data_IF_914883949427
#
_entry.id   IF_914883949427
#
_cell.length_a   1.000
_cell.length_b   1.000
_cell.length_c   1.000
_cell.angle_alpha   90.00
_cell.angle_beta   90.00
_cell.angle_gamma   90.00
#
_symmetry.space_group_name_H-M   'P 1'
#
loop_
_entity.id
_entity.type
_entity.pdbx_description
1 polymer ?
#
# COMPACT_ATOMS: atom_id res chain seq x y z
N UNK A 1 10.33 -22.71 6.55
CA UNK A 1 10.78 -21.29 6.47
C UNK A 1 9.40 -20.88 6.56
N UNK A 2 9.19 -20.26 6.98
CA UNK A 2 7.41 -18.99 7.14
C UNK A 2 7.06 -18.62 6.40
N UNK A 3 6.09 -19.41 5.50
CA UNK A 3 5.45 -18.56 4.18
C UNK A 3 5.59 -16.92 4.60
N UNK A 4 5.55 -16.41 3.21
CA UNK A 4 4.89 -14.90 3.64
C UNK A 4 3.65 -15.05 3.78
N UNK A 5 3.02 -14.38 4.52
CA UNK A 5 1.77 -14.26 4.94
C UNK A 5 1.25 -12.65 4.37
N UNK A 6 1.54 -11.55 3.76
CA UNK A 6 1.21 -10.75 2.89
C UNK A 6 0.90 -10.83 1.38
N UNK A 7 -0.11 -11.91 0.91
CA UNK A 7 -0.13 -12.40 -0.33
C UNK A 7 -2.29 -11.96 -0.51
N UNK A 8 -2.07 -11.32 -2.02
CA UNK A 8 -3.53 -11.13 -2.13
C UNK A 8 -3.94 -9.51 -1.72
N UNK A 9 -5.00 -9.14 -1.84
CA UNK A 9 -5.10 -7.92 -1.50
C UNK A 9 -5.10 -7.44 -0.25
N UNK A 10 -3.73 -6.83 0.27
CA UNK A 10 -3.47 -5.83 0.89
C UNK A 10 -4.29 -3.92 0.78
N UNK A 11 -4.59 -3.54 1.49
CA UNK A 11 -5.00 -2.52 1.37
C UNK A 11 -4.56 -1.28 1.92
N UNK A 12 -4.40 -0.41 1.23
CA UNK A 12 -3.36 1.01 1.66
C UNK A 12 -4.29 2.23 2.40
N UNK A 13 -4.77 1.62 3.57
CA UNK A 13 -5.39 2.26 4.44
C UNK A 13 -5.15 3.63 4.26
N UNK A 14 -6.62 4.61 3.98
CA UNK A 14 -6.91 5.77 4.29
C UNK A 14 -6.90 6.27 5.56
N UNK A 15 -6.69 7.49 5.77
CA UNK A 15 -7.02 7.73 7.29
C UNK A 15 -8.10 9.42 6.77
N UNK A 16 -9.60 9.00 7.20
CA UNK A 16 -10.30 9.46 7.14
C UNK A 16 -10.30 10.85 8.03
N UNK A 17 -10.93 12.30 7.56
CA UNK A 17 -11.01 13.07 8.77
C UNK A 17 -12.16 14.05 8.93
N UNK A 18 -12.78 14.39 9.43
CA UNK A 18 -14.19 15.43 9.73
C UNK A 18 -13.84 16.60 8.83
N UNK A 19 -15.19 17.47 9.01
CA UNK A 19 -14.87 18.41 8.03
C UNK A 19 -14.18 19.56 8.93
N UNK A 20 -13.61 19.54 10.42
CA UNK A 20 -13.00 20.14 11.18
C UNK A 20 -11.29 19.96 11.19
N UNK A 21 -11.30 18.95 10.01
CA UNK A 21 -10.30 18.25 10.02
C UNK A 21 -8.78 17.30 11.38
N UNK A 22 -9.99 16.82 11.95
CA UNK A 22 -9.92 15.96 13.04
C UNK A 22 -10.09 14.39 12.36
N UNK A 23 -9.13 14.07 12.89
CA UNK A 23 -8.93 11.98 12.27
C UNK A 23 -10.57 11.94 12.81
N UNK A 24 -11.35 11.17 11.78
CA UNK A 24 -12.31 10.33 12.12
C UNK A 24 -12.36 8.72 12.25
N UNK A 25 -12.22 8.61 13.61
CA UNK A 25 -12.02 7.30 14.27
C UNK A 25 -13.29 6.43 14.02
N UNK A 26 -14.36 7.07 13.61
CA UNK A 26 -15.55 6.38 13.77
C UNK A 26 -15.75 5.88 12.35
N UNK A 27 -15.52 6.77 11.25
CA UNK A 27 -15.49 6.02 9.76
C UNK A 27 -14.17 5.12 9.31
N UNK A 28 -13.21 5.52 10.14
CA UNK A 28 -11.96 5.07 9.87
C UNK A 28 -12.70 3.52 10.66
N UNK A 29 -12.78 3.03 11.52
CA UNK A 29 -13.64 1.88 12.05
C UNK A 29 -14.61 1.33 11.34
N UNK A 30 -15.70 1.78 10.77
CA UNK A 30 -16.14 1.14 9.46
C UNK A 30 -15.75 1.04 8.49
N UNK A 31 -14.96 1.74 7.86
CA UNK A 31 -14.20 1.49 6.66
C UNK A 31 -13.10 0.33 6.84
N UNK A 32 -12.68 0.20 8.23
CA UNK A 32 -11.95 -1.40 8.55
C UNK A 32 -12.76 -2.66 8.11
N UNK A 33 -13.73 -2.55 8.95
CA UNK A 33 -14.97 -3.29 8.54
C UNK A 33 -15.66 -3.49 7.15
N UNK A 34 -15.82 -2.77 6.55
CA UNK A 34 -15.85 -3.19 5.91
C UNK A 34 -15.13 -3.63 4.69
N UNK A 35 -14.01 -3.17 4.55
CA UNK A 35 -12.95 -3.62 4.08
C UNK A 35 -12.24 -5.29 4.15
N UNK A 36 -12.38 -5.68 5.94
CA UNK A 36 -12.34 -7.00 6.16
C UNK A 36 -13.49 -8.10 5.61
N UNK A 37 -14.80 -7.13 5.89
CA UNK A 37 -16.07 -7.90 5.23
C UNK A 37 -16.03 -8.13 3.44
N UNK A 38 -14.87 -7.71 2.95
CA UNK A 38 -15.18 -7.39 1.38
C UNK A 38 -14.12 -8.23 1.06
N UNK A 39 -13.32 -9.07 1.50
CA UNK A 39 -11.94 -9.94 1.00
C UNK A 39 -10.61 -9.30 1.20
N UNK A 40 -10.46 -8.47 1.81
CA UNK A 40 -9.28 -7.71 2.45
C UNK A 40 -8.44 -9.16 2.74
N UNK A 41 -6.74 -9.23 2.60
CA UNK A 41 -6.54 -10.12 2.69
C UNK A 41 -5.49 -9.75 3.72
N UNK A 42 -4.81 -8.54 3.93
CA UNK A 42 -4.37 -7.68 5.42
C UNK A 42 -4.12 -6.23 4.93
N UNK A 43 -4.03 -5.44 6.23
CA UNK A 43 -3.87 -3.96 5.92
C UNK A 43 -2.56 -3.49 5.73
N UNK A 44 -2.06 -1.98 5.03
CA UNK A 44 -1.14 -1.77 5.13
C UNK A 44 -1.59 -0.12 5.79
N UNK A 45 -1.12 0.32 6.72
CA UNK A 45 -1.75 1.51 7.48
C UNK A 45 -0.52 2.35 7.77
N UNK A 46 -0.81 3.78 8.11
CA UNK A 46 0.41 4.76 8.22
C UNK A 46 1.33 4.70 6.53
N UNK A 47 1.11 4.69 5.83
CA UNK A 47 1.87 4.42 4.52
C UNK A 47 1.11 6.20 3.77
N UNK A 48 2.07 6.05 2.61
CA UNK A 48 1.58 7.12 1.73
C UNK A 48 0.21 7.69 1.88
N UNK A 49 -0.62 6.83 1.43
CA UNK A 49 -2.16 6.68 1.16
C UNK A 49 -2.92 7.36 2.74
N UNK A 50 -2.59 6.71 3.70
CA UNK A 50 -2.94 6.97 5.15
C UNK A 50 -2.39 8.43 5.44
N UNK A 51 -2.01 9.51 4.80
CA UNK A 51 -1.53 10.91 4.81
C UNK A 51 -0.68 11.23 5.88
N UNK A 52 0.50 9.56 6.31
CA UNK A 52 0.96 10.03 7.04
C UNK A 52 2.04 11.18 7.74
N UNK A 53 2.38 11.72 6.99
CA UNK A 53 3.38 12.75 7.20
C UNK A 53 2.15 14.23 7.63
N UNK A 54 1.27 13.84 7.91
CA UNK A 54 0.39 14.95 8.07
C UNK A 54 -0.39 14.80 9.47
N UNK A 55 0.13 13.14 10.35
CA UNK A 55 -0.73 12.86 11.48
C UNK A 55 0.66 13.18 12.16
N UNK A 56 -0.47 13.26 13.69
CA UNK A 56 0.96 13.59 15.20
C UNK A 56 1.19 11.89 15.49
N UNK A 57 2.02 12.17 16.41
CA UNK A 57 2.35 10.84 16.99
C UNK A 57 1.56 10.20 17.69
N UNK A 58 0.75 11.15 18.47
CA UNK A 58 -0.49 10.24 19.37
C UNK A 58 -1.88 9.84 18.13
N UNK A 59 -1.98 10.43 17.05
CA UNK A 59 -2.98 10.15 16.31
C UNK A 59 -2.45 8.87 15.46
N UNK A 60 -1.31 8.79 15.22
CA UNK A 60 -0.63 7.36 14.56
C UNK A 60 -1.23 6.41 15.38
N UNK A 61 -0.61 6.17 16.80
CA UNK A 61 -0.51 5.52 17.91
C UNK A 61 -2.00 4.96 18.13
N UNK A 62 -3.17 6.04 18.16
CA UNK A 62 -4.49 5.89 18.11
C UNK A 62 -5.14 4.96 16.69
N UNK A 63 -4.60 5.29 15.44
CA UNK A 63 -4.88 4.78 14.35
C UNK A 63 -4.48 3.13 14.17
N UNK A 64 -3.15 2.97 14.89
CA UNK A 64 -2.70 1.78 14.91
C UNK A 64 -3.66 0.70 15.97
N UNK A 65 -3.82 1.83 16.84
CA UNK A 65 -4.58 0.20 18.21
C UNK A 65 -6.10 0.33 17.59
N UNK A 66 -6.69 1.06 17.00
CA UNK A 66 -7.89 1.34 16.70
C UNK A 66 -8.02 0.07 15.53
N UNK A 67 -6.97 -0.03 14.40
CA UNK A 67 -6.91 -0.93 13.52
C UNK A 67 -6.80 -2.44 13.95
N UNK A 68 -5.78 -2.56 15.20
CA UNK A 68 -5.52 -4.28 15.59
C UNK A 68 -6.82 -4.22 16.25
N UNK A 69 -7.36 -3.56 17.19
CA UNK A 69 -9.06 -3.98 17.72
C UNK A 69 -9.40 -4.38 17.54
N UNK A 70 -10.11 -3.78 15.71
CA UNK A 70 -10.93 -4.08 15.25
C UNK A 70 -10.38 -5.40 13.85
N UNK A 71 -9.47 -5.18 13.43
CA UNK A 71 -8.79 -6.85 13.10
C UNK A 71 -8.79 -7.93 13.71
N UNK A 72 -8.22 -7.85 15.19
CA UNK A 72 -8.47 -8.72 15.99
C UNK A 72 -7.55 -9.89 15.74
N UNK A 73 -6.40 -9.61 15.03
CA UNK A 73 -5.61 -10.72 14.26
C UNK A 73 -6.52 -11.96 13.54
N UNK A 74 -7.55 -11.25 12.32
CA UNK A 74 -8.38 -12.25 11.69
C UNK A 74 -7.78 -11.41 9.99
N UNK A 75 -6.70 -10.62 10.25
CA UNK A 75 -5.63 -10.69 8.66
C UNK A 75 -4.30 -10.13 9.44
N UNK A 76 -3.44 -10.36 8.86
CA UNK A 76 -2.11 -9.56 9.07
C UNK A 76 -2.19 -7.80 8.54
N UNK A 77 -1.25 -7.24 9.49
CA UNK A 77 -1.43 -5.77 9.49
C UNK A 77 0.10 -5.13 9.20
N UNK A 78 0.13 -4.75 8.66
CA UNK A 78 1.50 -4.23 8.04
C UNK A 78 1.54 -2.67 8.55
N UNK A 79 2.67 -1.96 8.96
CA UNK A 79 2.89 -0.41 9.46
C UNK A 79 3.69 0.07 8.69
N UNK A 80 4.02 1.17 8.01
CA UNK A 80 4.24 1.98 7.15
C UNK A 80 5.53 3.39 8.54
N UNK A 81 6.62 2.73 8.00
CA UNK A 81 7.46 2.78 8.71
C UNK A 81 8.92 3.10 8.31
N UNK A 82 9.71 4.41 7.45
CA UNK A 82 10.55 4.66 6.80
C UNK A 82 10.82 6.40 6.38
N UNK A 83 11.97 6.55 5.94
CA UNK A 83 12.53 8.22 5.95
C UNK A 83 13.86 8.06 5.06
N UNK A 84 14.27 8.89 5.66
CA UNK A 84 15.65 9.35 4.58
C UNK A 84 16.86 9.73 5.23
N UNK A 85 16.37 9.08 6.81
CA UNK A 85 17.64 8.87 7.75
C UNK A 85 17.79 8.23 8.30
N UNK A 86 18.46 6.81 8.14
CA UNK A 86 18.76 5.83 8.53
C UNK A 86 18.89 5.58 10.44
N UNK A 87 19.43 6.35 10.76
CA UNK A 87 19.17 6.17 12.08
C UNK A 87 17.95 6.64 12.56
N UNK A 88 17.50 7.51 12.17
CA UNK A 88 16.09 8.28 12.83
C UNK A 88 14.96 7.00 12.21
N UNK A 89 15.15 6.10 11.03
CA UNK A 89 13.99 4.90 11.21
C UNK A 89 14.85 3.95 11.55
N UNK A 90 15.35 3.85 12.32
CA UNK A 90 16.28 2.95 13.49
C UNK A 90 15.71 2.81 14.94
N UNK A 91 15.54 4.05 15.07
CA UNK A 91 15.32 4.20 16.24
C UNK A 91 13.41 4.47 16.53
N UNK A 92 13.00 4.91 15.33
CA UNK A 92 11.63 4.95 15.55
C UNK A 92 10.91 3.35 15.83
N UNK A 93 11.79 2.33 14.85
CA UNK A 93 11.31 0.90 14.93
C UNK A 93 11.74 0.45 16.18
N UNK A 94 12.89 0.86 17.14
CA UNK A 94 12.96 -0.06 18.31
C UNK A 94 11.67 1.12 19.59
N UNK A 95 11.97 1.51 18.77
CA UNK A 95 10.86 2.62 19.97
C UNK A 95 9.44 2.20 20.07
N UNK A 96 9.19 1.42 18.62
CA UNK A 96 7.32 1.75 18.25
C UNK A 96 6.78 0.56 19.09
N UNK A 97 5.81 0.26 19.22
CA UNK A 97 4.85 -0.35 19.93
C UNK A 97 4.34 -1.47 18.45
N UNK A 98 4.54 -2.48 19.13
CA UNK A 98 4.35 -3.38 17.62
C UNK A 98 3.25 -4.86 17.79
N UNK A 99 2.71 -4.41 18.70
CA UNK A 99 1.56 -5.46 19.34
C UNK A 99 0.50 -5.49 18.31
N UNK A 100 0.15 -6.51 17.78
CA UNK A 100 -1.22 -7.29 16.72
C UNK A 100 -0.35 -6.13 15.39
N UNK A 101 1.08 -5.80 15.11
CA UNK A 101 1.82 -5.65 13.70
C UNK A 101 2.39 -6.81 13.40
N UNK A 102 2.57 -7.23 11.65
CA UNK A 102 2.91 -8.44 11.02
C UNK A 102 4.20 -7.98 10.70
N UNK A 103 4.06 -7.15 10.13
CA UNK A 103 5.03 -6.13 9.12
C UNK A 103 5.53 -4.60 8.98
N UNK A 104 6.41 -4.16 8.76
CA UNK A 104 7.18 -2.96 8.04
C UNK A 104 7.01 -2.94 6.92
N UNK A 105 6.33 -1.62 6.25
CA UNK A 105 6.60 -1.34 4.87
C UNK A 105 7.76 -0.38 4.88
N UNK A 106 8.79 0.00 4.21
CA UNK A 106 10.02 1.00 4.79
C UNK A 106 9.98 1.45 2.96
N UNK A 107 10.03 2.84 2.70
CA UNK A 107 9.52 3.36 1.44
C UNK A 107 11.55 3.41 1.58
N UNK A 108 12.13 3.68 0.19
CA UNK A 108 13.45 4.36 0.08
C UNK A 108 13.44 5.35 0.41
N UNK A 109 15.02 6.22 0.61
CA UNK A 109 15.15 7.14 0.94
C UNK A 109 14.48 8.16 -0.17
N UNK A 110 13.65 9.52 0.35
CA UNK A 110 13.60 10.52 -0.85
C UNK A 110 14.64 11.77 -0.63
N UNK A 111 14.27 12.77 -1.42
CA UNK A 111 15.14 13.87 -0.94
C UNK A 111 16.42 14.00 -1.46
N UNK A 112 16.89 13.19 -0.61
CA UNK A 112 18.73 13.26 -0.40
C UNK A 112 19.31 12.11 -1.45
N UNK A 113 18.25 11.38 -2.01
CA UNK A 113 18.81 10.34 -3.53
C UNK A 113 20.46 9.38 -3.08
N UNK A 114 19.89 8.33 -2.38
CA UNK A 114 21.10 7.15 -2.58
C UNK A 114 21.97 6.45 -3.33
N UNK A 115 22.97 6.43 -3.49
CA UNK A 115 23.41 5.76 -4.48
C UNK A 115 22.61 3.76 -4.06
N UNK A 116 22.79 3.20 -4.89
CA UNK A 116 22.32 1.93 -4.88
C UNK A 116 23.09 1.35 -3.40
N UNK A 117 24.50 1.36 -3.85
CA UNK A 117 24.87 1.04 -2.15
C UNK A 117 24.08 1.93 -1.05
N UNK A 118 24.05 3.12 -1.41
CA UNK A 118 23.23 3.51 0.33
C UNK A 118 21.95 2.98 0.46
N UNK A 119 21.22 2.60 -0.93
CA UNK A 119 19.76 1.53 -0.32
C UNK A 119 20.16 0.66 -0.12
N UNK A 120 21.22 0.45 -0.49
CA UNK A 120 21.63 -1.38 0.24
C UNK A 120 21.78 -1.32 1.88
N UNK A 121 22.66 -0.31 2.26
CA UNK A 121 23.48 -0.31 3.35
C UNK A 121 21.98 0.15 4.66
N UNK A 122 21.25 1.32 3.54
CA UNK A 122 20.16 1.69 4.24
C UNK A 122 19.24 0.28 4.62
N UNK A 123 18.69 -0.49 4.29
CA UNK A 123 17.53 -1.50 4.38
C UNK A 123 18.07 -2.54 4.59
N UNK A 124 19.61 -2.86 4.74
CA UNK A 124 20.11 -3.91 5.51
C UNK A 124 19.91 -3.28 7.23
N UNK A 125 20.47 -2.11 7.33
CA UNK A 125 20.85 -1.42 8.79
C UNK A 125 19.13 -1.79 9.35
N UNK A 126 18.16 -1.75 8.32
CA UNK A 126 16.23 -1.21 8.92
C UNK A 126 16.66 -3.01 9.51
N UNK A 127 16.48 -3.91 8.03
CA UNK A 127 16.50 -5.37 8.47
C UNK A 127 17.05 -6.17 9.60
N UNK A 128 18.42 -5.61 10.02
CA UNK A 128 18.85 -5.90 10.97
C UNK A 128 18.13 -5.25 12.54
N UNK A 129 17.42 -4.12 12.64
CA UNK A 129 17.25 -3.48 14.19
C UNK A 129 15.36 -3.36 13.70
N UNK A 130 14.91 -3.93 12.53
CA UNK A 130 13.36 -4.27 12.49
C UNK A 130 12.89 -5.69 13.39
N UNK A 131 11.86 -5.22 14.82
CA UNK A 131 11.36 -6.25 14.91
C UNK A 131 10.35 -7.31 14.49
N UNK A 132 10.04 -6.68 13.36
CA UNK A 132 9.08 -7.50 12.59
C UNK A 132 9.87 -7.61 10.74
N UNK A 133 9.05 -8.53 10.08
CA UNK A 133 9.61 -8.67 8.45
C UNK A 133 9.21 -7.17 7.51
N UNK A 134 10.18 -6.63 6.87
CA UNK A 134 10.45 -5.66 6.19
C UNK A 134 9.95 -6.38 4.64
N UNK A 135 8.84 -5.43 3.97
CA UNK A 135 8.62 -4.85 2.71
C UNK A 135 9.14 -4.11 2.48
N UNK A 136 10.00 -4.29 1.70
CA UNK A 136 10.71 -3.00 0.97
C UNK A 136 10.19 -1.64 0.48
N UNK A 137 9.67 -0.49 -0.04
CA UNK A 137 9.14 -0.14 -0.88
C UNK A 137 9.95 1.43 -1.54
N UNK A 138 9.59 0.41 -3.23
CA UNK A 138 10.16 1.24 -4.27
C UNK A 138 8.71 1.92 -4.98
N UNK A 139 9.08 3.34 -5.15
CA UNK A 139 8.43 4.53 -5.50
C UNK A 139 8.99 5.64 -6.63
N UNK A 140 9.47 5.51 -7.33
CA UNK A 140 10.09 6.53 -7.81
C UNK A 140 9.71 7.70 -7.87
N UNK A 141 8.64 7.93 -8.58
CA UNK A 141 7.72 9.29 -8.69
C UNK A 141 7.33 9.76 -7.88
N UNK A 142 7.63 9.22 -6.22
CA UNK A 142 7.57 9.97 -4.99
C UNK A 142 8.95 10.18 -4.30
N UNK A 143 9.71 9.13 -4.78
CA UNK A 143 11.08 9.49 -4.26
C UNK A 143 12.33 9.99 -4.86
N UNK A 144 12.22 10.03 -6.29
CA UNK A 144 12.91 10.65 -6.65
C UNK A 144 14.06 9.81 -6.90
N UNK A 145 14.24 8.41 -6.64
CA UNK A 145 15.26 7.50 -6.87
C UNK A 145 14.16 6.15 -7.24
N UNK A 146 15.38 5.16 -8.00
CA UNK A 146 14.80 3.58 -7.76
C UNK A 146 15.71 2.69 -7.44
N UNK A 147 15.16 2.06 -7.25
CA UNK A 147 15.68 0.76 -6.16
C UNK A 147 15.83 -0.09 -7.74
N UNK A 148 17.36 -0.57 -7.96
CA UNK A 148 17.29 -1.57 -9.46
C UNK A 148 17.11 -2.67 -8.86
N UNK A 149 17.06 -4.04 -9.92
CA UNK A 149 16.29 -5.15 -9.59
C UNK A 149 17.86 -5.99 -8.92
N UNK A 150 19.00 -5.56 -9.18
CA UNK A 150 20.07 -5.91 -8.60
C UNK A 150 20.35 -5.63 -7.18
N UNK A 151 20.21 -4.74 -7.11
CA UNK A 151 19.96 -3.82 -5.40
C UNK A 151 18.42 -4.99 -4.47
N UNK A 152 17.40 -4.94 -4.72
CA UNK A 152 16.27 -5.05 -4.64
C UNK A 152 16.82 -7.10 -4.43
N UNK A 153 17.35 -7.87 -5.14
CA UNK A 153 17.23 -9.30 -4.68
C UNK A 153 18.95 -9.50 -4.41
N UNK A 154 19.88 -8.59 -4.36
CA UNK A 154 20.65 -8.66 -3.42
C UNK A 154 20.42 -9.03 -2.01
N UNK A 155 19.35 -7.22 -1.61
CA UNK A 155 19.00 -7.42 -0.03
C UNK A 155 17.77 -8.39 0.34
N UNK A 156 17.22 -9.14 -0.95
CA UNK A 156 16.58 -10.35 -1.04
C UNK A 156 16.95 -11.67 -0.12
N UNK A 157 18.81 -11.66 -1.00
CA UNK A 157 19.05 -13.05 -0.66
C UNK A 157 19.90 -12.74 0.70
N UNK A 158 20.61 -11.55 1.02
CA UNK A 158 21.94 -11.06 2.14
C UNK A 158 20.99 -10.99 3.34
N UNK A 159 19.36 -10.28 3.31
CA UNK A 159 18.96 -10.45 4.82
C UNK A 159 17.47 -11.02 4.55
N UNK A 160 17.71 -11.91 5.58
CA UNK A 160 16.25 -12.67 5.89
C UNK A 160 15.34 -12.04 6.33
N UNK A 161 15.34 -11.16 7.61
CA UNK A 161 13.88 -10.13 7.45
C UNK A 161 13.32 -9.58 6.62
N UNK A 162 14.22 -9.30 5.56
CA UNK A 162 13.41 -8.84 4.11
C UNK A 162 12.49 -9.66 3.68
N UNK A 163 11.20 -9.39 3.39
CA UNK A 163 10.42 -10.48 2.97
C UNK A 163 9.87 -10.23 1.53
N UNK A 164 9.53 -9.25 1.25
CA UNK A 164 8.76 -8.48 -0.03
C UNK A 164 9.29 -7.49 -0.09
N UNK A 165 8.88 -7.30 -1.43
CA UNK A 165 9.12 -5.59 -2.45
C UNK A 165 7.52 -5.39 -2.71
N UNK A 166 7.34 -3.82 -1.99
CA UNK A 166 6.25 -3.50 -2.71
C UNK A 166 7.04 -2.73 -3.79
N UNK A 167 6.26 -3.15 -4.89
CA UNK A 167 6.93 -2.28 -6.50
C UNK A 167 5.94 -2.05 -7.10
N UNK A 168 6.26 -0.31 -7.10
CA UNK A 168 5.11 0.97 -7.50
C UNK A 168 6.32 2.30 -8.39
N UNK A 169 6.97 1.38 -9.44
CA UNK A 169 7.43 1.99 -10.65
C UNK A 169 6.74 2.02 -11.84
N UNK A 170 5.97 1.25 -11.87
CA UNK A 170 5.36 1.28 -13.25
C UNK A 170 5.96 0.74 -14.29
N UNK A 171 6.97 0.00 -14.22
CA UNK A 171 7.99 -0.75 -14.85
C UNK A 171 7.65 -1.99 -15.08
N UNK A 172 7.37 -2.71 -15.91
CA UNK A 172 6.67 -4.43 -15.84
C UNK A 172 8.35 -5.15 -16.12
N UNK A 173 9.31 -4.17 -16.71
CA UNK A 173 9.93 -5.13 -17.23
C UNK A 173 11.10 -5.59 -15.90
N UNK A 174 11.18 -4.20 -14.78
CA UNK A 174 12.09 -4.09 -14.02
C UNK A 174 11.10 -5.51 -12.86
N UNK A 175 9.82 -5.20 -12.86
CA UNK A 175 9.26 -6.40 -11.99
C UNK A 175 9.70 -7.51 -12.59
N UNK A 176 9.59 -8.17 -13.94
CA UNK A 176 9.92 -9.41 -14.65
C UNK A 176 11.41 -9.82 -13.68
N UNK A 177 12.31 -8.76 -14.12
CA UNK A 177 13.60 -9.12 -13.50
C UNK A 177 13.73 -9.52 -11.96
N UNK A 178 12.93 -8.44 -11.17
CA UNK A 178 12.82 -9.08 -9.61
C UNK A 178 12.56 -10.28 -9.78
N UNK A 179 11.38 -10.77 -10.42
CA UNK A 179 10.12 -11.93 -9.90
C UNK A 179 11.15 -13.10 -10.36
N UNK A 180 12.25 -13.05 -11.84
CA UNK A 180 13.21 -14.06 -12.06
C UNK A 180 14.31 -14.46 -11.23
N UNK A 181 14.73 -13.44 -10.87
CA UNK A 181 16.03 -13.42 -10.20
C UNK A 181 15.69 -13.66 -8.48
N UNK A 182 14.49 -13.20 -7.79
CA UNK A 182 14.64 -13.02 -6.13
C UNK A 182 14.78 -14.60 -6.11
N UNK A 183 14.72 -14.75 -4.39
CA UNK A 183 14.71 -16.11 -3.68
C UNK A 183 13.44 -16.67 -3.17
N UNK A 184 13.16 -17.93 -3.28
CA UNK A 184 11.38 -18.33 -3.39
C UNK A 184 10.86 -17.93 -1.77
N UNK A 185 11.52 -17.46 -0.84
CA UNK A 185 11.25 -16.93 0.26
C UNK A 185 10.84 -15.27 0.26
N UNK A 186 10.89 -14.66 -1.24
CA UNK A 186 10.90 -13.46 -1.22
C UNK A 186 9.81 -13.19 -2.15
N UNK A 187 8.52 -12.34 -1.79
CA UNK A 187 7.84 -11.73 -2.70
C UNK A 187 7.69 -10.24 -3.48
N UNK A 188 7.69 -10.11 -4.43
CA UNK A 188 6.85 -8.75 -5.29
C UNK A 188 5.77 -8.93 -5.33
N UNK A 189 4.97 -7.55 -4.65
CA UNK A 189 3.85 -6.99 -4.39
C UNK A 189 3.80 -6.24 -5.22
N UNK A 190 2.35 -5.43 -5.74
CA UNK A 190 2.40 -4.74 -6.37
C UNK A 190 2.05 -3.16 -5.94
N UNK A 191 2.51 -2.55 -6.33
CA UNK A 191 1.88 -0.71 -5.61
C UNK A 191 1.59 0.04 -6.52
N UNK A 192 1.16 -0.28 -7.64
CA UNK A 192 0.38 0.47 -8.40
C UNK A 192 -1.06 -0.43 -9.08
N UNK A 193 -2.10 -0.34 -8.83
CA UNK A 193 -3.50 -0.74 -9.68
C UNK A 193 -3.87 -1.22 -10.94
N UNK A 194 -2.76 -0.12 -11.74
CA UNK A 194 -3.24 -0.32 -12.97
C UNK A 194 -2.37 -1.02 -13.54
N UNK A 195 -1.13 -2.10 -12.69
CA UNK A 195 -0.28 -2.85 -13.49
C UNK A 195 -0.57 -3.93 -12.64
N UNK A 196 -1.14 -4.35 -11.66
CA UNK A 196 -1.35 -5.75 -10.84
C UNK A 196 -2.05 -6.60 -11.63
N UNK A 197 -2.67 -6.77 -12.42
CA UNK A 197 -3.06 -7.58 -13.00
C UNK A 197 -1.75 -8.44 -14.33
N UNK A 198 -1.08 -7.45 -14.93
CA UNK A 198 0.11 -7.92 -15.10
C UNK A 198 1.48 -8.46 -14.53
N UNK A 199 1.50 -7.97 -13.46
CA UNK A 199 2.58 -8.32 -12.14
C UNK A 199 1.99 -9.42 -11.57
N UNK A 200 0.95 -10.08 -10.65
CA UNK A 200 0.37 -11.37 -10.92
C UNK A 200 0.82 -12.22 -11.88
N UNK A 201 -0.10 -12.03 -12.86
CA UNK A 201 0.91 -13.18 -14.33
C UNK A 201 1.76 -13.22 -14.82
N UNK A 202 2.85 -12.25 -14.18
CA UNK A 202 4.85 -12.61 -14.29
C UNK A 202 4.87 -13.21 -12.88
N UNK A 203 3.95 -13.70 -11.79
CA UNK A 203 4.19 -14.33 -10.97
C UNK A 203 4.38 -13.47 -9.47
N UNK A 204 4.07 -12.40 -9.32
CA UNK A 204 3.41 -11.57 -8.03
C UNK A 204 2.59 -12.37 -6.93
N UNK A 205 2.87 -11.81 -6.00
CA UNK A 205 2.39 -12.16 -4.68
C UNK A 205 0.43 -11.05 -4.59
N UNK A 206 0.30 -10.53 -4.94
CA UNK A 206 -0.66 -9.35 -4.83
C UNK A 206 -0.56 -8.42 -4.61
N UNK A 207 -1.15 -7.24 -3.97
CA UNK A 207 -0.72 -6.25 -4.09
C UNK A 207 -1.46 -5.14 -2.94
N UNK A 208 -0.63 -3.92 -2.77
CA UNK A 208 -0.88 -2.94 -2.16
C UNK A 208 -1.77 -1.58 -2.04
N UNK A 209 -3.19 -2.07 -2.39
CA UNK A 209 -4.33 -1.01 -3.11
C UNK A 209 -4.90 -0.04 -2.61
N UNK A 210 -4.69 0.68 -3.77
CA UNK A 210 -5.46 2.27 -3.55
C UNK A 210 -6.94 1.95 -4.05
N UNK A 211 -7.19 1.60 -4.88
CA UNK A 211 -8.78 0.93 -5.33
C UNK A 211 -9.53 0.11 -4.51
N UNK A 212 -8.42 -0.92 -3.76
CA UNK A 212 -9.29 -1.22 -2.75
C UNK A 212 -9.73 -0.76 -1.33
N UNK A 213 -9.28 0.60 -1.48
CA UNK A 213 -10.02 1.15 -0.19
C UNK A 213 -11.73 1.32 -0.44
N UNK A 214 -11.87 1.11 -1.53
CA UNK A 214 -13.73 1.25 -2.13
C UNK A 214 -14.07 0.32 -2.65
N UNK A 215 -13.37 -0.34 -3.56
CA UNK A 215 -14.27 -1.75 -4.10
C UNK A 215 -13.46 -3.06 -3.87
N UNK A 216 -12.92 -3.12 -2.39
CA UNK A 216 -12.15 -4.63 -2.18
C UNK A 216 -12.90 -5.98 -2.61
N UNK A 217 -14.40 -5.44 -3.01
CA UNK A 217 -14.39 -6.69 -3.21
C UNK A 217 -14.52 -7.73 -4.72
N UNK A 218 -14.38 -6.50 -5.10
CA UNK A 218 -14.65 -6.92 -6.87
C UNK A 218 -13.04 -7.00 -7.12
N UNK A 219 -12.18 -6.12 -6.33
CA UNK A 219 -10.08 -6.18 -7.13
C UNK A 219 -10.04 -7.54 -6.03
N UNK A 220 -10.47 -7.63 -4.93
CA UNK A 220 -9.92 -9.04 -4.49
C UNK A 220 -10.29 -10.51 -5.19
N UNK A 221 -11.75 -10.14 -5.79
CA UNK A 221 -12.06 -11.21 -6.78
C UNK A 221 -11.04 -11.46 -8.13
N UNK A 222 -10.81 -10.32 -8.78
CA UNK A 222 -9.74 -10.10 -10.07
C UNK A 222 -8.13 -10.92 -9.41
N UNK A 223 -7.86 -10.36 -8.28
CA UNK A 223 -6.61 -11.11 -7.77
C UNK A 223 -6.67 -12.74 -7.73
N UNK A 224 -7.56 -13.14 -7.27
CA UNK A 224 -8.42 -14.42 -6.51
C UNK A 224 -8.44 -15.26 -7.99
N UNK A 225 -9.33 -14.60 -8.70
CA UNK A 225 -8.95 -15.38 -10.53
C UNK A 225 -8.10 -15.84 -10.91
N UNK A 226 -6.53 -14.56 -10.76
CA UNK A 226 -5.70 -14.93 -11.40
C UNK A 226 -5.00 -15.87 -10.84
N UNK A 227 -4.67 -16.13 -9.26
CA UNK A 227 -4.13 -16.78 -8.41
C UNK A 227 -4.91 -18.61 -9.11
N UNK A 228 -5.57 -18.63 -9.14
CA UNK A 228 -6.46 -19.91 -10.09
C UNK A 228 -6.26 -20.20 -11.37
N UNK A 229 -5.34 -19.35 -12.06
CA UNK A 229 -5.45 -19.54 -13.34
C UNK A 229 -6.42 -18.87 -14.49
N UNK A 230 -7.48 -18.07 -14.29
CA UNK A 230 -8.36 -17.50 -14.56
C UNK A 230 -8.43 -16.24 -15.45
N UNK A 231 -7.24 -15.75 -15.86
CA UNK A 231 -6.87 -14.43 -16.65
C UNK A 231 -7.99 -13.92 -17.63
N UNK A 232 -8.55 -14.91 -18.31
CA UNK A 232 -9.75 -13.85 -18.97
C UNK A 232 -11.17 -13.12 -18.03
N UNK A 233 -11.35 -14.37 -17.04
CA UNK A 233 -12.42 -13.52 -16.32
C UNK A 233 -11.54 -12.40 -15.18
N UNK A 234 -10.44 -12.33 -15.05
CA UNK A 234 -9.53 -11.57 -14.05
C UNK A 234 -9.24 -9.94 -14.66
N UNK A 235 -9.08 -10.65 -16.42
CA UNK A 235 -9.01 -9.57 -17.14
C UNK A 235 -10.65 -8.24 -17.88
N UNK A 236 -11.33 -8.77 -17.50
CA UNK A 236 -12.92 -8.44 -17.59
C UNK A 236 -12.77 -7.45 -16.45
N UNK A 237 -12.31 -7.74 -15.33
CA UNK A 237 -12.32 -6.97 -14.06
C UNK A 237 -11.55 -6.37 -14.12
N UNK A 238 -10.29 -6.30 -14.23
CA UNK A 238 -8.85 -5.33 -14.85
C UNK A 238 -9.81 -4.24 -15.85
N UNK A 239 -10.06 -4.50 -16.87
CA UNK A 239 -10.68 -3.32 -17.93
C UNK A 239 -11.66 -2.36 -17.39
N UNK A 240 -12.73 -3.06 -16.51
CA UNK A 240 -13.61 -2.20 -15.37
C UNK A 240 -13.50 -1.19 -15.14
N UNK A 241 -11.89 -1.37 -14.44
CA UNK A 241 -11.50 -0.40 -13.46
C UNK A 241 -10.36 0.72 -14.42
N UNK A 242 -10.14 0.51 -15.81
CA UNK A 242 -8.86 0.93 -15.90
C UNK A 242 -9.00 2.87 -16.30
N UNK A 243 -10.39 3.14 -16.60
CA UNK A 243 -10.51 4.80 -16.48
C UNK A 243 -10.00 5.05 -15.09
N UNK A 244 -10.59 4.47 -13.93
CA UNK A 244 -10.68 4.62 -12.55
C UNK A 244 -9.43 4.51 -11.80
N UNK A 245 -8.54 3.97 -12.25
CA UNK A 245 -7.41 3.49 -11.58
C UNK A 245 -6.31 5.18 -12.17
N UNK A 246 -6.41 5.54 -13.47
CA UNK A 246 -6.29 7.06 -13.86
C UNK A 246 -6.84 8.19 -12.63
N UNK A 247 -7.91 8.38 -12.94
CA UNK A 247 -8.56 9.49 -11.90
C UNK A 247 -8.23 9.64 -10.17
N UNK A 248 -8.15 8.19 -9.53
CA UNK A 248 -7.77 8.12 -8.52
C UNK A 248 -6.51 8.49 -7.74
N UNK A 249 -5.81 8.52 -9.15
CA UNK A 249 -4.61 9.76 -9.02
C UNK A 249 -3.95 10.83 -9.90
N UNK A 250 -4.64 11.33 -10.84
CA UNK A 250 -4.32 12.52 -11.44
C UNK A 250 -4.30 13.76 -10.70
N UNK A 251 -5.07 13.81 -9.65
CA UNK A 251 -5.09 14.93 -8.80
C UNK A 251 -3.87 14.61 -7.24
N UNK A 252 -3.44 13.72 -7.45
CA UNK A 252 -2.52 13.07 -6.20
C UNK A 252 -3.58 12.02 -5.63
N UNK A 253 -2.78 11.29 -4.74
CA UNK A 253 -3.47 10.17 -3.56
C UNK A 253 -2.86 10.44 -2.85
N UNK A 254 -3.84 10.70 -1.59
CA UNK A 254 -4.86 10.07 -1.64
C UNK A 254 -6.43 10.56 -2.01
N UNK A 255 -6.18 11.76 -2.75
CA UNK A 255 -7.15 13.07 -3.03
C UNK A 255 -8.60 12.06 -3.54
N UNK A 256 -8.09 11.26 -4.69
CA UNK A 256 -8.74 10.53 -5.63
C UNK A 256 -9.61 9.34 -5.27
N UNK A 257 -9.01 8.57 -4.31
CA UNK A 257 -9.43 7.43 -3.13
C UNK A 257 -10.36 7.99 -2.60
N UNK A 258 -10.08 9.33 -1.72
CA UNK A 258 -11.28 9.99 -0.83
C UNK A 258 -12.20 10.39 -1.94
N UNK A 259 -12.31 11.01 -2.80
CA UNK A 259 -13.64 11.31 -3.35
C UNK A 259 -14.36 10.36 -3.89
N UNK A 260 -13.20 9.17 -3.91
CA UNK A 260 -14.36 7.79 -4.67
C UNK A 260 -15.03 7.88 -3.14
N UNK A 261 -14.30 7.32 -1.93
CA UNK A 261 -14.91 6.58 -0.91
C UNK A 261 -16.39 7.95 -0.27
N UNK A 262 -15.92 9.63 -0.55
CA UNK A 262 -17.11 10.10 -0.31
C UNK A 262 -18.10 10.14 -1.53
N UNK A 263 -17.89 9.63 -2.37
CA UNK A 263 -19.50 9.84 -3.11
C UNK A 263 -20.02 8.92 -2.81
N UNK A 264 -19.49 7.67 -2.33
CA UNK A 264 -20.14 6.24 -1.58
C UNK A 264 -20.84 6.28 0.17
N UNK A 265 -20.54 7.64 0.15
CA UNK A 265 -21.41 8.02 1.65
C UNK A 265 -20.45 7.75 3.03
N UNK A 266 -19.46 7.08 2.46
CA UNK A 266 -18.48 6.09 3.62
C UNK A 266 -17.75 7.32 4.63
N UNK A 267 -17.35 8.54 3.60
CA UNK A 267 -16.92 9.47 4.46
C UNK A 267 -16.50 10.89 4.10
N UNK A 268 -15.99 11.57 5.13
CA UNK A 268 -16.17 13.11 4.42
C UNK A 268 -14.81 13.46 3.10
N UNK A 269 -15.04 13.86 2.06
CA UNK A 269 -14.01 14.25 1.44
C UNK A 269 -13.18 15.40 1.80
N UNK A 270 -12.53 15.14 2.94
CA UNK A 270 -11.03 16.23 3.40
C UNK A 270 -10.25 15.17 3.85
N UNK A 271 -9.11 16.31 3.38
CA UNK A 271 -7.36 15.88 3.35
C UNK A 271 -6.78 17.04 4.30
N UNK A 272 -5.64 17.08 4.63
CA UNK A 272 -4.95 17.79 5.37
C UNK A 272 -3.69 18.50 4.56
N UNK A 273 -3.61 19.57 4.80
CA UNK A 273 -2.25 20.18 4.08
C UNK A 273 -1.01 19.53 3.78
N UNK A 274 -0.24 19.52 2.71
CA UNK A 274 -0.21 20.18 1.58
C UNK A 274 -1.67 19.50 0.27
N UNK A 275 -1.87 18.33 0.94
CA UNK A 275 -3.11 18.07 0.29
C UNK A 275 -4.07 18.57 0.37
N UNK A 276 -5.42 18.55 -1.32
CA UNK A 276 -6.41 18.94 -1.12
C UNK A 276 -7.16 18.14 -1.78
N UNK A 277 -8.81 17.92 -1.78
CA UNK A 277 -9.73 17.36 -2.17
C UNK A 277 -9.41 17.33 -3.76
N UNK A 278 -9.91 17.00 -4.42
CA UNK A 278 -9.87 16.87 -5.89
C UNK A 278 -10.41 18.12 -6.77
N UNK A 279 -10.20 18.13 -7.95
CA UNK A 279 -10.69 19.27 -9.09
C UNK A 279 -12.30 18.19 -9.44
N UNK A 280 -12.92 19.88 -9.41
CA UNK A 280 -14.58 19.11 -9.51
C UNK A 280 -14.88 18.27 -10.76
N UNK A 281 -14.11 18.45 -12.03
CA UNK A 281 -14.04 18.22 -13.01
C UNK A 281 -13.81 16.20 -12.61
N UNK A 282 -13.08 15.95 -11.94
CA UNK A 282 -12.22 14.87 -11.77
C UNK A 282 -13.46 13.95 -10.55
N UNK A 283 -14.46 14.62 -9.65
CA UNK A 283 -15.34 14.51 -9.25
C UNK A 283 -16.26 14.07 -9.65
N UNK A 284 -16.66 14.98 -10.56
CA UNK A 284 -17.65 14.56 -11.20
C UNK A 284 -17.97 13.54 -12.62
N UNK A 285 -16.19 12.93 -12.74
CA UNK A 285 -16.26 11.77 -13.55
C UNK A 285 -16.02 10.21 -12.94
N UNK A 286 -15.34 10.46 -11.32
CA UNK A 286 -15.88 9.40 -10.45
C UNK A 286 -17.03 9.04 -10.14
N UNK A 287 -18.26 9.85 -9.73
CA UNK A 287 -19.29 10.01 -9.99
C UNK A 287 -20.20 9.06 -10.73
N UNK A 288 -20.06 9.77 -12.38
CA UNK A 288 -20.50 9.13 -13.81
C UNK A 288 -20.13 7.74 -13.75
N UNK A 289 -18.39 7.16 -13.47
CA UNK A 289 -18.30 5.82 -13.31
C UNK A 289 -19.19 4.91 -12.19
N UNK A 290 -19.34 5.65 -10.89
CA UNK A 290 -20.08 4.58 -9.68
C UNK A 290 -21.58 4.89 -10.61
N UNK A 291 -21.84 5.29 -10.57
CA UNK A 291 -23.44 4.98 -11.40
C UNK A 291 -23.32 4.41 -12.46
N UNK A 292 -22.36 4.28 -13.54
CA UNK A 292 -22.51 3.16 -14.43
C UNK A 292 -21.76 1.93 -13.99
N UNK A 293 -21.40 1.77 -12.99
CA UNK A 293 -20.96 0.31 -12.41
C UNK A 293 -21.92 -0.04 -10.95
N UNK A 294 -22.78 0.79 -11.15
CA UNK A 294 -23.96 0.58 -10.24
C UNK A 294 -23.48 0.17 -8.96
N UNK A 295 -22.71 0.79 -7.85
CA UNK A 295 -22.35 0.36 -7.02
C UNK A 295 -22.56 1.94 -6.20
#
# INVERSE_FOLDING_TARGET
MARNIFKGLGIALITPFTTTGAVDYAALKRLVEYQLDNGADFFCILATTGETPCLTFDEKEKIKELVVDVVHGRIPIVVGCGGNNTIAVVEELKAANMKGIDGVLSVCPYYNKPSQEGLYQHFKRISENSPRPVILYNVPGRTGINMRPETTVRLANDCENIVAIKEASGNIEQVDEIIKAKPDRFDVISGDDAITYQLIASGGAGVISVIGNALPKEFSRMIRLEFRGEYEAARKIHHKFTELYKLLFIDGNPAGVKALLHEMGMIENELRLPLVPTRVTTLQKISAILKDLRI
#
